data_IF_762498645019
#
_entry.id   IF_762498645019
#
_cell.length_a   1.000
_cell.length_b   1.000
_cell.length_c   1.000
_cell.angle_alpha   90.00
_cell.angle_beta   90.00
_cell.angle_gamma   90.00
#
_symmetry.space_group_name_H-M   'P 1'
#
loop_
_entity.id
_entity.type
_entity.pdbx_description
1 polymer ?
2 non-polymer ?
3 water ?
#
# COMPACT_ATOMS: atom_id res chain seq x y z
N UNK A 2 -14.46 -5.50 1.85
CA UNK A 2 -14.35 -5.26 3.28
C UNK A 2 -14.11 -3.77 3.57
N UNK A 3 -13.40 -3.10 2.66
CA UNK A 3 -13.11 -1.67 2.81
C UNK A 3 -14.06 -0.85 1.93
N UNK A 4 -14.72 0.13 2.54
CA UNK A 4 -15.65 1.00 1.83
C UNK A 4 -15.34 2.48 2.07
N UNK A 5 -14.10 2.85 1.80
CA UNK A 5 -13.64 4.21 1.99
C UNK A 5 -12.85 4.68 0.77
N UNK A 6 -13.15 4.13 -0.41
CA UNK A 6 -12.42 4.54 -1.60
C UNK A 6 -12.55 6.03 -1.81
N UNK A 7 -11.59 6.59 -2.54
CA UNK A 7 -11.57 8.01 -2.83
C UNK A 7 -12.33 8.36 -4.10
N UNK A 8 -13.03 9.48 -4.07
CA UNK A 8 -13.79 9.96 -5.21
C UNK A 8 -12.97 10.96 -6.02
N UNK A 9 -13.19 10.96 -7.33
CA UNK A 9 -12.52 11.88 -8.22
C UNK A 9 -11.02 11.69 -8.36
N UNK A 10 -10.55 10.47 -8.11
CA UNK A 10 -9.14 10.15 -8.19
C UNK A 10 -8.55 10.37 -9.57
N UNK A 11 -7.45 11.12 -9.63
CA UNK A 11 -6.74 11.37 -10.88
C UNK A 11 -5.44 10.57 -10.73
N UNK A 12 -5.55 9.28 -11.01
CA UNK A 12 -4.46 8.33 -10.92
C UNK A 12 -3.11 8.82 -11.45
N UNK A 13 -3.12 9.54 -12.57
CA UNK A 13 -1.87 10.04 -13.12
C UNK A 13 -1.09 10.85 -12.09
N UNK A 14 -1.83 11.58 -11.26
CA UNK A 14 -1.24 12.44 -10.24
C UNK A 14 -0.62 11.76 -9.02
N UNK A 15 -0.58 10.44 -8.99
CA UNK A 15 0.03 9.72 -7.86
C UNK A 15 1.37 9.15 -8.34
N UNK A 16 1.77 9.57 -9.54
CA UNK A 16 3.00 9.10 -10.17
C UNK A 16 4.28 9.48 -9.43
N UNK A 17 5.26 8.58 -9.49
CA UNK A 17 6.54 8.83 -8.86
C UNK A 17 6.87 8.18 -7.52
N UNK A 18 7.79 8.83 -6.82
CA UNK A 18 8.31 8.38 -5.53
C UNK A 18 7.34 8.39 -4.35
N UNK A 19 7.33 7.31 -3.57
CA UNK A 19 6.50 7.21 -2.36
C UNK A 19 7.23 6.39 -1.29
N UNK A 20 6.94 6.70 -0.03
CA UNK A 20 7.53 6.00 1.11
C UNK A 20 6.43 5.31 1.92
N UNK A 21 6.69 4.07 2.34
CA UNK A 21 5.74 3.31 3.16
C UNK A 21 6.00 3.60 4.64
N UNK A 22 5.47 4.72 5.10
CA UNK A 22 5.63 5.17 6.48
C UNK A 22 5.02 4.19 7.50
N UNK A 23 3.79 3.76 7.25
CA UNK A 23 3.14 2.80 8.13
C UNK A 23 2.38 1.78 7.30
N UNK A 24 2.12 0.65 7.93
CA UNK A 24 1.37 -0.41 7.30
C UNK A 24 0.61 -1.19 8.38
N UNK A 25 -0.47 -1.82 7.96
CA UNK A 25 -1.26 -2.60 8.88
C UNK A 25 -1.95 -3.72 8.11
N UNK A 26 -2.32 -4.76 8.84
CA UNK A 26 -3.00 -5.89 8.28
C UNK A 26 -4.02 -6.47 9.27
N UNK A 27 -4.88 -7.36 8.77
CA UNK A 27 -5.90 -8.01 9.57
C UNK A 27 -5.33 -9.23 10.30
N UNK A 28 -4.10 -9.60 9.98
CA UNK A 28 -3.46 -10.74 10.63
C UNK A 28 -1.97 -10.50 10.87
N UNK A 29 -1.54 -10.74 12.11
CA UNK A 29 -0.15 -10.57 12.54
C UNK A 29 0.83 -11.13 11.50
N UNK A 30 0.62 -12.40 11.14
CA UNK A 30 1.46 -13.13 10.19
C UNK A 30 1.63 -12.51 8.81
N UNK A 31 0.75 -11.59 8.44
CA UNK A 31 0.85 -10.93 7.14
C UNK A 31 2.00 -9.90 7.12
N UNK A 32 2.28 -9.30 8.27
CA UNK A 32 3.33 -8.29 8.41
C UNK A 32 4.33 -8.71 9.49
N UNK A 33 4.17 -9.94 9.97
CA UNK A 33 5.02 -10.53 11.01
C UNK A 33 6.51 -10.24 10.85
N UNK A 34 7.22 -11.16 10.21
CA UNK A 34 8.65 -11.02 10.00
C UNK A 34 8.95 -10.19 8.76
N UNK A 35 10.23 -10.03 8.48
CA UNK A 35 10.70 -9.27 7.34
C UNK A 35 10.31 -9.94 6.03
N UNK A 36 10.15 -11.26 6.07
CA UNK A 36 9.79 -12.00 4.87
C UNK A 36 8.29 -12.29 4.81
N UNK A 37 7.55 -11.78 5.79
CA UNK A 37 6.10 -11.96 5.84
C UNK A 37 5.50 -11.70 4.45
N UNK A 38 4.49 -12.48 4.06
CA UNK A 38 3.85 -12.32 2.74
C UNK A 38 3.53 -10.90 2.27
N UNK A 39 2.88 -10.10 3.11
CA UNK A 39 2.54 -8.74 2.70
C UNK A 39 3.46 -7.65 3.21
N UNK A 40 4.63 -8.04 3.70
CA UNK A 40 5.61 -7.08 4.20
C UNK A 40 6.34 -6.48 2.98
N UNK A 41 5.67 -5.57 2.27
CA UNK A 41 6.25 -4.95 1.09
C UNK A 41 6.50 -3.47 1.29
N UNK A 42 7.52 -2.96 0.61
CA UNK A 42 7.90 -1.56 0.70
C UNK A 42 7.78 -0.92 -0.67
N UNK A 43 6.99 0.14 -0.76
CA UNK A 43 6.77 0.81 -2.02
C UNK A 43 7.87 1.80 -2.39
N UNK A 44 8.31 1.73 -3.64
CA UNK A 44 9.38 2.62 -4.11
C UNK A 44 8.83 3.73 -5.00
N UNK A 45 8.01 3.34 -5.96
CA UNK A 45 7.45 4.30 -6.89
C UNK A 45 6.16 3.79 -7.48
N UNK A 46 5.30 4.71 -7.88
CA UNK A 46 4.04 4.35 -8.51
C UNK A 46 4.12 4.79 -9.96
N UNK A 47 3.91 3.85 -10.87
CA UNK A 47 3.98 4.14 -12.30
C UNK A 47 2.67 3.89 -13.04
N UNK A 48 1.84 4.93 -13.19
CA UNK A 48 0.57 4.77 -13.89
C UNK A 48 0.77 4.88 -15.41
N UNK A 49 0.33 3.85 -16.13
CA UNK A 49 0.46 3.85 -17.58
C UNK A 49 -0.49 4.87 -18.20
N UNK A 50 -0.18 5.34 -19.42
CA UNK A 50 -1.06 6.32 -20.06
C UNK A 50 -2.40 5.64 -20.34
N UNK A 51 -2.33 4.32 -20.48
CA UNK A 51 -3.49 3.48 -20.73
C UNK A 51 -4.44 3.48 -19.52
N UNK A 52 -3.93 3.90 -18.36
CA UNK A 52 -4.77 3.94 -17.17
C UNK A 52 -4.50 2.91 -16.09
N UNK A 53 -3.65 1.93 -16.37
CA UNK A 53 -3.32 0.91 -15.38
C UNK A 53 -2.33 1.49 -14.38
N UNK A 54 -1.81 0.65 -13.48
CA UNK A 54 -0.89 1.14 -12.47
C UNK A 54 0.26 0.19 -12.12
N UNK A 55 1.49 0.61 -12.45
CA UNK A 55 2.69 -0.17 -12.16
C UNK A 55 3.20 0.12 -10.75
N UNK A 56 3.54 -0.94 -10.02
CA UNK A 56 4.04 -0.76 -8.66
C UNK A 56 5.48 -1.24 -8.53
N UNK A 57 6.37 -0.33 -8.16
CA UNK A 57 7.77 -0.67 -7.94
C UNK A 57 7.95 -0.77 -6.43
N UNK A 58 8.35 -1.95 -5.96
CA UNK A 58 8.49 -2.14 -4.52
C UNK A 58 9.64 -3.05 -4.10
N UNK A 59 9.84 -3.15 -2.79
CA UNK A 59 10.89 -4.00 -2.25
C UNK A 59 10.28 -5.05 -1.36
N UNK A 60 10.76 -6.28 -1.50
CA UNK A 60 10.28 -7.39 -0.68
C UNK A 60 11.47 -8.20 -0.20
N UNK A 61 11.46 -8.60 1.06
CA UNK A 61 12.56 -9.37 1.60
C UNK A 61 12.40 -10.87 1.39
N UNK A 62 12.86 -11.35 0.23
CA UNK A 62 12.80 -12.76 -0.10
C UNK A 62 14.22 -13.29 0.10
N UNK A 63 14.33 -14.55 0.52
CA UNK A 63 15.63 -15.16 0.75
C UNK A 63 16.37 -14.41 1.85
N UNK A 64 17.65 -14.13 1.62
CA UNK A 64 18.45 -13.42 2.60
C UNK A 64 18.83 -12.05 2.09
N UNK A 65 17.95 -11.45 1.29
CA UNK A 65 18.21 -10.13 0.73
C UNK A 65 16.95 -9.39 0.33
N UNK A 66 17.11 -8.09 0.11
CA UNK A 66 16.01 -7.23 -0.28
C UNK A 66 15.85 -7.31 -1.79
N UNK A 67 14.72 -7.85 -2.23
CA UNK A 67 14.46 -8.00 -3.65
C UNK A 67 13.58 -6.89 -4.22
N UNK A 68 13.93 -6.43 -5.42
CA UNK A 68 13.16 -5.38 -6.08
C UNK A 68 12.08 -6.08 -6.91
N UNK A 69 10.83 -5.66 -6.73
CA UNK A 69 9.70 -6.25 -7.45
C UNK A 69 8.95 -5.24 -8.32
N UNK A 70 8.43 -5.71 -9.44
CA UNK A 70 7.67 -4.85 -10.34
C UNK A 70 6.31 -5.48 -10.54
N UNK A 71 5.29 -4.86 -9.96
CA UNK A 71 3.92 -5.37 -10.06
C UNK A 71 3.02 -4.43 -10.85
N UNK A 72 2.10 -5.01 -11.61
CA UNK A 72 1.16 -4.24 -12.40
C UNK A 72 -0.28 -4.50 -11.93
N UNK A 73 -0.94 -3.41 -11.55
CA UNK A 73 -2.31 -3.44 -11.08
C UNK A 73 -3.21 -2.85 -12.19
N UNK A 74 -4.11 -3.68 -12.71
CA UNK A 74 -4.99 -3.25 -13.79
C UNK A 74 -6.17 -2.41 -13.34
N UNK A 75 -6.51 -1.43 -14.16
CA UNK A 75 -7.62 -0.54 -13.85
C UNK A 75 -8.94 -1.28 -13.99
N UNK A 76 -9.95 -0.81 -13.27
CA UNK A 76 -11.28 -1.40 -13.32
C UNK A 76 -12.26 -0.28 -13.69
N UNK A 77 -13.55 -0.56 -13.62
CA UNK A 77 -14.56 0.44 -13.95
C UNK A 77 -14.60 1.48 -12.84
N UNK A 78 -14.00 1.14 -11.70
CA UNK A 78 -13.95 2.06 -10.58
C UNK A 78 -12.57 2.73 -10.57
N UNK A 79 -12.53 4.03 -10.90
CA UNK A 79 -11.29 4.81 -10.94
C UNK A 79 -10.31 4.68 -9.77
N UNK A 80 -10.79 4.18 -8.63
CA UNK A 80 -9.91 4.06 -7.46
C UNK A 80 -9.57 2.62 -7.09
N UNK A 81 -10.10 1.67 -7.85
CA UNK A 81 -9.86 0.26 -7.58
C UNK A 81 -9.09 -0.39 -8.71
N UNK A 82 -8.11 -1.21 -8.35
CA UNK A 82 -7.29 -1.88 -9.33
C UNK A 82 -7.21 -3.36 -9.01
N UNK A 83 -6.80 -4.16 -9.99
CA UNK A 83 -6.72 -5.60 -9.84
C UNK A 83 -5.37 -6.12 -10.32
N UNK A 84 -4.61 -6.69 -9.40
CA UNK A 84 -3.30 -7.23 -9.73
C UNK A 84 -3.48 -8.70 -10.08
N UNK A 85 -2.94 -9.08 -11.24
CA UNK A 85 -3.04 -10.45 -11.73
C UNK A 85 -2.16 -11.44 -10.97
N UNK A 86 -2.71 -11.98 -9.89
CA UNK A 86 -1.99 -12.95 -9.07
C UNK A 86 -2.72 -14.28 -9.14
N UNK A 87 -2.17 -15.30 -8.49
CA UNK A 87 -2.78 -16.62 -8.47
C UNK A 87 -4.27 -16.51 -8.19
N UNK A 88 -4.64 -15.44 -7.49
CA UNK A 88 -6.02 -15.18 -7.14
C UNK A 88 -6.35 -13.75 -7.52
N UNK A 89 -7.57 -13.32 -7.22
CA UNK A 89 -7.98 -11.96 -7.53
C UNK A 89 -7.75 -11.05 -6.33
N UNK A 90 -6.75 -10.19 -6.44
CA UNK A 90 -6.42 -9.26 -5.37
C UNK A 90 -6.69 -7.83 -5.83
N UNK A 91 -7.50 -7.13 -5.06
CA UNK A 91 -7.85 -5.76 -5.39
C UNK A 91 -6.99 -4.76 -4.62
N UNK A 92 -6.72 -3.64 -5.27
CA UNK A 92 -5.96 -2.58 -4.65
C UNK A 92 -6.92 -1.41 -4.66
N UNK A 93 -7.11 -0.79 -3.50
CA UNK A 93 -8.03 0.32 -3.37
C UNK A 93 -7.39 1.58 -2.80
N UNK A 94 -7.57 2.70 -3.50
CA UNK A 94 -7.05 3.98 -3.05
C UNK A 94 -8.15 4.68 -2.23
N UNK A 95 -7.90 4.82 -0.93
CA UNK A 95 -8.84 5.43 0.00
C UNK A 95 -8.82 6.94 0.01
N UNK A 96 -7.64 7.50 -0.12
CA UNK A 96 -7.51 8.94 -0.09
C UNK A 96 -6.09 9.36 -0.39
N UNK A 97 -5.93 10.55 -0.93
CA UNK A 97 -4.61 11.08 -1.25
C UNK A 97 -4.71 12.55 -1.63
N UNK A 98 -3.69 13.32 -1.26
CA UNK A 98 -3.66 14.74 -1.59
C UNK A 98 -2.61 14.94 -2.68
N UNK A 99 -2.17 13.83 -3.26
CA UNK A 99 -1.17 13.80 -4.34
C UNK A 99 0.24 14.30 -4.00
N UNK A 100 0.33 15.42 -3.29
CA UNK A 100 1.61 16.01 -2.94
C UNK A 100 2.28 15.51 -1.65
N UNK A 101 1.50 15.17 -0.62
CA UNK A 101 2.08 14.71 0.64
C UNK A 101 1.87 13.24 1.03
N UNK A 102 0.66 12.71 0.87
CA UNK A 102 0.40 11.32 1.25
C UNK A 102 -0.63 10.59 0.38
N UNK A 103 -0.70 9.28 0.60
CA UNK A 103 -1.63 8.40 -0.10
C UNK A 103 -1.90 7.15 0.75
N UNK A 104 -3.18 6.84 0.92
CA UNK A 104 -3.62 5.67 1.69
C UNK A 104 -4.26 4.67 0.72
N UNK A 105 -3.83 3.42 0.78
CA UNK A 105 -4.37 2.38 -0.09
C UNK A 105 -4.42 1.08 0.69
N UNK A 106 -5.27 0.17 0.26
CA UNK A 106 -5.38 -1.12 0.92
C UNK A 106 -5.31 -2.22 -0.13
N UNK A 107 -4.90 -3.40 0.29
CA UNK A 107 -4.78 -4.55 -0.58
C UNK A 107 -5.76 -5.55 0.04
N UNK A 108 -6.70 -6.02 -0.76
CA UNK A 108 -7.72 -6.93 -0.26
C UNK A 108 -7.79 -8.19 -1.10
N UNK A 109 -8.07 -9.31 -0.45
CA UNK A 109 -8.21 -10.59 -1.14
C UNK A 109 -9.69 -10.86 -1.37
N UNK A 110 -10.08 -11.04 -2.62
CA UNK A 110 -11.47 -11.30 -2.96
C UNK A 110 -11.91 -12.72 -2.59
N UNK A 111 -11.74 -13.08 -1.32
CA UNK A 111 -12.12 -14.40 -0.84
C UNK A 111 -12.89 -14.33 0.48
N UNK A 112 -12.86 -15.43 1.24
CA UNK A 112 -13.55 -15.53 2.52
C UNK A 112 -12.95 -16.69 3.33
N UNK A 113 -13.52 -17.01 4.51
CA UNK A 113 -14.66 -16.41 5.21
C UNK A 113 -14.42 -14.92 5.41
N UNK A 114 -13.23 -14.63 5.94
CA UNK A 114 -12.80 -13.26 6.18
C UNK A 114 -11.46 -13.10 5.48
N UNK A 115 -11.51 -12.55 4.28
CA UNK A 115 -10.31 -12.35 3.48
C UNK A 115 -9.24 -11.55 4.21
N UNK A 116 -8.02 -11.63 3.69
CA UNK A 116 -6.90 -10.91 4.28
C UNK A 116 -6.92 -9.44 3.85
N UNK A 117 -6.51 -8.56 4.75
CA UNK A 117 -6.48 -7.13 4.46
C UNK A 117 -5.18 -6.51 4.94
N UNK A 118 -4.62 -5.63 4.10
CA UNK A 118 -3.37 -4.92 4.38
C UNK A 118 -3.48 -3.53 3.77
N UNK A 119 -3.17 -2.52 4.57
CA UNK A 119 -3.23 -1.14 4.12
C UNK A 119 -1.93 -0.43 4.47
N UNK A 120 -1.66 0.66 3.76
CA UNK A 120 -0.44 1.39 4.02
C UNK A 120 -0.65 2.88 3.95
N UNK A 121 0.23 3.58 4.64
CA UNK A 121 0.24 5.03 4.63
C UNK A 121 1.52 5.43 3.91
N UNK A 122 1.37 5.89 2.67
CA UNK A 122 2.48 6.32 1.84
C UNK A 122 2.67 7.81 1.90
N UNK A 123 3.92 8.23 1.96
CA UNK A 123 4.22 9.65 1.97
C UNK A 123 5.32 9.94 0.93
N UNK A 124 5.32 11.16 0.42
CA UNK A 124 6.28 11.58 -0.58
C UNK A 124 7.72 11.77 -0.09
N UNK A 125 7.89 12.19 1.16
CA UNK A 125 9.23 12.41 1.71
C UNK A 125 9.59 11.50 2.89
N UNK A 126 10.90 11.27 3.10
CA UNK A 126 11.38 10.43 4.20
C UNK A 126 11.23 11.16 5.53
N UNK A 127 9.99 11.54 5.82
CA UNK A 127 9.65 12.25 7.04
C UNK A 127 8.42 11.62 7.67
N UNK A 128 8.34 11.68 9.00
CA UNK A 128 7.20 11.15 9.72
C UNK A 128 6.11 12.22 9.64
N UNK A 129 5.14 12.01 8.75
CA UNK A 129 4.05 12.96 8.56
C UNK A 129 2.92 12.65 9.55
N UNK A 130 2.77 13.50 10.56
CA UNK A 130 1.75 13.28 11.57
C UNK A 130 0.30 13.30 11.09
N UNK A 131 -0.04 14.29 10.27
CA UNK A 131 -1.41 14.39 9.77
C UNK A 131 -1.79 13.16 8.95
N UNK A 132 -0.91 12.77 8.04
CA UNK A 132 -1.15 11.60 7.21
C UNK A 132 -1.43 10.37 8.08
N UNK A 133 -0.63 10.21 9.13
CA UNK A 133 -0.80 9.09 10.04
C UNK A 133 -2.10 9.23 10.79
N UNK A 134 -2.49 10.47 11.06
CA UNK A 134 -3.74 10.74 11.76
C UNK A 134 -4.86 10.17 10.89
N UNK A 135 -4.85 10.56 9.62
CA UNK A 135 -5.84 10.10 8.65
C UNK A 135 -5.78 8.60 8.47
N UNK A 136 -4.57 8.04 8.50
CA UNK A 136 -4.39 6.61 8.34
C UNK A 136 -5.08 5.91 9.51
N UNK A 137 -4.92 6.46 10.70
CA UNK A 137 -5.54 5.89 11.89
C UNK A 137 -7.06 5.93 11.78
N UNK A 138 -7.62 7.08 11.42
CA UNK A 138 -9.05 7.18 11.30
C UNK A 138 -9.58 6.13 10.34
N UNK A 139 -9.02 6.11 9.13
CA UNK A 139 -9.45 5.15 8.13
C UNK A 139 -9.38 3.72 8.64
N UNK A 140 -8.46 3.46 9.57
CA UNK A 140 -8.30 2.11 10.12
C UNK A 140 -9.31 1.75 11.20
N UNK A 141 -9.90 2.76 11.84
CA UNK A 141 -10.89 2.53 12.90
C UNK A 141 -11.93 1.46 12.56
N UNK A 142 -12.54 1.57 11.39
CA UNK A 142 -13.56 0.63 10.99
C UNK A 142 -13.05 -0.67 10.38
N UNK A 143 -11.74 -0.92 10.45
CA UNK A 143 -11.22 -2.15 9.87
C UNK A 143 -10.66 -3.09 10.92
N UNK A 144 -10.72 -4.41 10.66
CA UNK A 144 -10.24 -5.47 11.55
C UNK A 144 -8.73 -5.69 11.53
N UNK A 145 -7.96 -4.71 11.97
CA UNK A 145 -6.52 -4.87 11.97
C UNK A 145 -6.02 -5.49 13.27
N UNK A 146 -4.94 -6.25 13.19
CA UNK A 146 -4.39 -6.87 14.39
C UNK A 146 -2.90 -6.65 14.52
N UNK A 147 -2.35 -6.01 13.49
CA UNK A 147 -0.94 -5.63 13.44
C UNK A 147 -0.79 -4.30 12.70
N UNK A 148 0.01 -3.41 13.29
CA UNK A 148 0.27 -2.08 12.73
C UNK A 148 1.75 -1.76 12.93
N UNK A 149 2.44 -1.42 11.84
CA UNK A 149 3.87 -1.08 11.88
C UNK A 149 4.15 0.36 11.46
N UNK A 150 5.24 0.93 11.98
CA UNK A 150 5.67 2.29 11.64
C UNK A 150 7.17 2.37 11.49
N UNK A 151 7.63 3.20 10.57
CA UNK A 151 9.07 3.33 10.33
C UNK A 151 9.60 4.74 10.54
N UNK A 152 10.87 4.82 10.95
CA UNK A 152 11.50 6.11 11.19
C UNK A 152 12.21 6.61 9.94
N UNK A 153 12.52 7.92 9.88
CA UNK A 153 13.19 8.52 8.72
C UNK A 153 14.46 7.78 8.28
N UNK A 154 15.22 7.28 9.24
CA UNK A 154 16.45 6.55 8.96
C UNK A 154 16.14 5.22 8.29
N UNK A 155 15.06 4.57 8.71
CA UNK A 155 14.68 3.30 8.11
C UNK A 155 14.14 3.52 6.70
N UNK A 156 13.42 4.63 6.52
CA UNK A 156 12.86 4.96 5.22
C UNK A 156 13.91 5.16 4.11
N UNK A 157 15.14 5.52 4.48
CA UNK A 157 16.17 5.73 3.47
C UNK A 157 17.01 4.50 3.19
N UNK A 158 16.75 3.41 3.90
CA UNK A 158 17.47 2.16 3.67
C UNK A 158 16.53 1.21 2.94
N UNK A 159 17.08 0.27 2.18
CA UNK A 159 16.25 -0.67 1.45
C UNK A 159 15.55 -1.63 2.41
N UNK A 160 14.34 -2.03 2.07
CA UNK A 160 13.55 -2.91 2.93
C UNK A 160 13.49 -2.34 4.33
N UNK A 161 13.66 -1.03 4.43
CA UNK A 161 13.61 -0.33 5.71
C UNK A 161 14.56 -0.93 6.75
N UNK A 162 15.72 -1.39 6.28
CA UNK A 162 16.77 -1.99 7.09
C UNK A 162 16.63 -3.51 7.22
X LIG B 1 7.11 -14.16 0.23
X LIG B 1 7.12 -12.75 -3.03
X LIG B 1 7.16 -12.47 -1.57
X LIG B 1 6.25 -13.39 -0.63
X LIG B 1 5.37 -14.34 -1.47
X LIG B 1 4.69 -13.69 -2.77
X LIG B 1 3.41 -13.99 -3.12
X LIG B 1 1.97 -13.64 -2.79
X LIG B 1 1.38 -12.40 -3.04
X LIG B 1 1.07 -12.81 -4.58
X LIG B 1 5.65 -12.71 -3.51
X LIG B 1 0.92 -11.70 -5.55
X LIG B 1 0.44 -10.30 -5.03
X LIG B 1 1.04 -9.85 -3.69
X LIG B 1 2.04 -10.92 -3.11
X LIG B 1 2.47 -10.20 -1.73
X LIG B 1 2.44 -8.59 -2.06
X LIG B 1 2.04 -8.55 -3.59
X LIG B 1 -0.28 -9.65 -2.80
X LIG B 1 5.29 -11.94 -4.45
X LIG B 1 1.28 -7.17 -4.08
X LIG B 1 1.55 -6.99 -5.56
X LIG B 1 1.70 -5.75 -3.54
X LIG B 1 0.32 -4.78 -3.52
X LIG B 1 0.96 -3.48 -4.07
X LIG B 1 0.62 -2.10 -3.47
X LIG B 1 1.98 -1.89 -3.12
X LIG B 1 0.56 -0.80 -4.10
X LIG C 1 -4.40 -0.90 14.57
X LIG C 1 -2.87 -3.76 16.36
X LIG C 1 -2.83 -2.61 15.44
X LIG C 1 -4.15 -2.29 14.61
X LIG C 1 -5.39 -2.98 15.20
X LIG C 1 -5.42 -3.35 16.73
X LIG C 1 -6.64 -3.52 17.36
X LIG C 1 -8.12 -3.25 17.15
X LIG C 1 -8.60 -1.97 16.99
X LIG C 1 -9.41 -2.40 15.65
X LIG C 1 -3.99 -3.50 17.36
X LIG C 1 -9.87 -1.32 14.72
X LIG C 1 -9.76 0.21 15.16
X LIG C 1 -8.65 0.57 16.18
X LIG C 1 -7.77 -0.67 16.58
X LIG C 1 -6.79 0.00 17.69
X LIG C 1 -6.51 1.48 17.15
X LIG C 1 -7.32 1.51 15.81
X LIG C 1 -9.52 1.14 17.40
X LIG C 1 -3.74 -3.46 18.62
X LIG C 1 -7.62 3.06 15.29
X LIG C 1 -6.95 3.17 13.93
X LIG C 1 -6.99 4.30 16.03
X LIG C 1 -7.96 5.64 15.78
X LIG C 1 -8.39 5.89 17.27
X LIG C 1 -9.56 5.13 17.95
X LIG C 1 -9.74 6.19 18.87
X LIG C 1 -10.97 5.11 17.62
#
# INVERSE_FOLDING_TARGET
LIVTQTMKGLDIQKVAGTWYSLAMAASDISLLDAQSAPLRVYVEELKPTPEGDLEILLQKWENGECAQKKIIAEKTKIPAVFKIDALNENKVLVLDTDYKKYLLFCMENSAEPEQSLACQCLVRTPEVDDEALEKFDKALKALPMHIRLSFNPTQLEEQCHI
VD3 O C1 C2 C3 C4 C5 C7 C8 C9 C10 C6 C11 C12 C13 C14 C15 C16 C17 C18 C19 C20 C21 C22 C23 C24 C25 C26 C27
VD3 O C1 C2 C3 C4 C5 C7 C8 C9 C10 C6 C11 C12 C13 C14 C15 C16 C17 C18 C19 C20 C21 C22 C23 C24 C25 C26 C27
#
